data_IF_934231600898
#
_entry.id   IF_934231600898
#
_cell.length_a   1.000
_cell.length_b   1.000
_cell.length_c   1.000
_cell.angle_alpha   90.00
_cell.angle_beta   90.00
_cell.angle_gamma   90.00
#
_symmetry.space_group_name_H-M   'P 1'
#
loop_
_entity.id
_entity.type
_entity.pdbx_description
1 polymer ?
#
# COMPACT_ATOMS: atom_id res chain seq x y z
N UNK A 1 -0.75 -5.51 6.95
CA UNK A 1 -1.15 -6.89 7.07
C UNK A 1 -2.08 -6.92 5.23
N UNK A 2 -1.61 -8.05 4.79
CA UNK A 2 -1.97 -8.45 3.37
C UNK A 2 -3.47 -8.50 3.10
N UNK A 3 -4.00 -9.73 3.14
CA UNK A 3 -5.82 -9.61 3.50
C UNK A 3 -6.30 -9.68 4.29
N UNK A 4 -7.31 -8.63 4.02
CA UNK A 4 -8.27 -7.86 5.32
C UNK A 4 -8.80 -8.79 6.37
N UNK A 5 -9.03 -10.17 6.04
CA UNK A 5 -9.87 -10.98 6.93
C UNK A 5 -9.87 -10.73 8.04
N UNK A 6 -8.64 -10.28 8.72
CA UNK A 6 -8.65 -10.49 10.06
C UNK A 6 -9.79 -8.80 10.75
N UNK A 7 -9.42 -7.73 9.94
CA UNK A 7 -9.71 -6.60 10.28
C UNK A 7 -11.35 -6.64 9.72
N UNK A 8 -12.31 -7.44 8.73
CA UNK A 8 -13.51 -7.47 8.55
C UNK A 8 -14.37 -8.46 9.87
N UNK A 9 -12.91 -9.52 10.52
CA UNK A 9 -13.84 -10.18 11.18
C UNK A 9 -13.66 -9.51 12.40
N UNK A 10 -12.73 -8.61 12.86
CA UNK A 10 -12.92 -8.37 14.10
C UNK A 10 -14.17 -7.11 13.95
N UNK A 11 -14.60 -6.62 12.62
CA UNK A 11 -15.86 -5.51 12.81
C UNK A 11 -16.64 -6.37 12.73
N UNK A 12 -17.34 -7.37 11.83
CA UNK A 12 -18.30 -8.49 12.01
C UNK A 12 -18.73 -8.82 13.78
N UNK A 13 -17.48 -9.25 14.52
CA UNK A 13 -17.74 -9.67 15.94
C UNK A 13 -17.71 -8.54 16.74
N UNK A 14 -17.35 -7.14 16.70
CA UNK A 14 -17.67 -6.27 17.29
C UNK A 14 -17.80 -4.75 16.61
N UNK A 15 -18.83 -4.32 15.90
CA UNK A 15 -19.41 -3.18 14.86
C UNK A 15 -19.29 -2.02 16.10
N UNK A 16 -18.91 -2.14 16.98
CA UNK A 16 -18.70 -0.65 18.04
C UNK A 16 -17.47 -0.20 17.39
N UNK A 17 -16.58 -1.11 17.36
CA UNK A 17 -14.99 -0.11 16.99
C UNK A 17 -15.22 0.61 15.59
N UNK A 18 -16.25 0.19 14.48
CA UNK A 18 -16.20 1.21 13.26
C UNK A 18 -15.67 3.09 13.50
N UNK A 19 -16.92 3.41 14.48
CA UNK A 19 -16.39 5.13 14.64
C UNK A 19 -15.24 5.19 15.73
N UNK A 20 -14.40 3.72 15.86
CA UNK A 20 -13.14 4.12 16.32
C UNK A 20 -11.90 3.85 15.69
N UNK A 21 -11.70 3.81 14.59
CA UNK A 21 -10.96 2.67 14.25
C UNK A 21 -10.58 3.88 12.47
N UNK A 22 -9.20 3.90 11.57
CA UNK A 22 -9.22 4.25 10.62
C UNK A 22 -8.18 3.24 10.17
N UNK A 23 -8.41 2.56 8.90
CA UNK A 23 -8.28 1.35 8.19
C UNK A 23 -7.55 2.34 6.93
N UNK A 24 -6.03 2.31 7.48
CA UNK A 24 -5.15 2.23 6.04
C UNK A 24 -4.64 1.29 5.78
N UNK A 25 -5.00 0.73 4.14
CA UNK A 25 -5.10 -0.15 3.22
C UNK A 25 -4.45 -0.71 1.85
N UNK A 26 -3.21 -0.95 1.91
CA UNK A 26 -2.64 -1.16 0.87
C UNK A 26 -3.35 -2.44 0.15
N UNK A 27 -4.27 -2.07 -1.32
CA UNK A 27 -5.29 -3.18 -1.28
C UNK A 27 -5.96 -2.82 -2.35
N UNK A 28 -6.07 -3.72 -3.86
CA UNK A 28 -6.94 -3.68 -4.95
C UNK A 28 -5.71 -2.84 -5.46
N UNK A 29 -5.97 -2.76 -7.09
CA UNK A 29 -5.61 -1.80 -8.36
C UNK A 29 -6.40 -0.34 -7.80
N UNK A 30 -5.28 0.40 -9.07
CA UNK A 30 -6.12 1.54 -9.07
C UNK A 30 -7.27 1.47 -10.12
N UNK A 31 -8.63 2.62 -9.60
CA UNK A 31 -9.32 2.18 -11.11
C UNK A 31 -9.54 2.76 -12.17
N UNK A 32 -8.34 2.39 -12.69
CA UNK A 32 -8.40 2.80 -14.27
C UNK A 32 -7.41 1.40 -14.28
N UNK A 33 -7.00 0.68 -13.43
CA UNK A 33 -6.25 -0.53 -13.72
C UNK A 33 -7.22 -1.67 -14.51
N UNK A 34 -7.00 -2.37 -15.45
CA UNK A 34 -7.48 -3.38 -16.49
C UNK A 34 -8.83 -4.35 -15.21
N UNK A 35 -8.19 -4.68 -14.52
CA UNK A 35 -8.82 -5.28 -13.44
C UNK A 35 -8.04 -5.42 -11.88
N UNK A 36 -8.88 -5.84 -11.03
CA UNK A 36 -8.50 -5.27 -9.42
C UNK A 36 -7.93 -6.66 -8.85
N UNK A 37 -7.54 -7.85 -9.64
CA UNK A 37 -7.05 -9.73 -9.34
C UNK A 37 -5.89 -9.07 -8.16
N UNK A 38 -5.52 -7.93 -7.34
CA UNK A 38 -4.51 -8.02 -6.61
C UNK A 38 -4.08 -8.63 -5.58
N UNK A 39 -3.23 -8.66 -5.03
CA UNK A 39 -2.71 -10.38 -4.16
C UNK A 39 -3.45 -9.59 -2.74
N UNK A 40 -3.63 -9.27 -2.46
CA UNK A 40 -4.13 -8.54 -0.99
C UNK A 40 -5.73 -9.11 -1.12
N UNK A 41 -6.72 -8.07 -1.65
CA UNK A 41 -7.62 -7.88 -2.02
C UNK A 41 -8.72 -9.32 -2.34
N UNK A 42 -7.66 -9.87 -3.72
CA UNK A 42 -8.10 -10.90 -4.18
C UNK A 42 -8.29 -12.66 -3.19
N UNK A 43 -7.20 -12.16 -2.07
CA UNK A 43 -6.85 -13.46 -1.11
C UNK A 43 -8.65 -13.55 -0.68
N UNK A 44 -8.74 -12.83 -0.38
CA UNK A 44 -10.79 -12.57 0.80
C UNK A 44 -11.21 -11.18 -0.06
N UNK A 45 -11.97 -11.59 -1.16
CA UNK A 45 -12.84 -10.43 -1.95
C UNK A 45 -13.94 -10.43 -0.96
N UNK A 46 -14.35 -11.01 0.12
CA UNK A 46 -15.72 -11.09 0.99
C UNK A 46 -15.45 -10.21 2.18
N UNK A 47 -14.33 -10.51 2.73
CA UNK A 47 -13.40 -9.64 3.86
C UNK A 47 -13.35 -8.43 2.85
N UNK A 48 -12.32 -8.05 1.88
CA UNK A 48 -12.78 -6.56 1.19
C UNK A 48 -14.01 -5.81 1.11
N UNK A 49 -15.18 -6.40 0.41
CA UNK A 49 -16.49 -5.88 0.36
C UNK A 49 -16.98 -5.26 1.35
N UNK A 50 -16.77 -6.62 2.90
CA UNK A 50 -17.17 -5.57 4.24
C UNK A 50 -16.15 -4.43 4.64
N UNK A 51 -15.28 -4.35 4.09
CA UNK A 51 -14.45 -3.22 4.62
C UNK A 51 -14.83 -2.24 3.46
N UNK A 52 -15.11 -2.05 2.76
CA UNK A 52 -15.67 -0.89 1.65
C UNK A 52 -17.14 -0.87 1.90
N UNK A 53 -18.02 -1.44 2.87
CA UNK A 53 -19.01 -1.37 2.88
C UNK A 53 -19.08 -0.41 4.72
N UNK A 54 -18.41 -1.15 5.27
CA UNK A 54 -18.80 -1.19 7.05
C UNK A 54 -18.72 -0.06 7.47
N UNK A 55 -18.48 1.34 6.97
CA UNK A 55 -18.77 2.86 7.04
C UNK A 55 -17.44 3.17 8.01
N UNK A 56 -16.67 2.58 8.41
CA UNK A 56 -14.91 2.55 9.07
C UNK A 56 -14.61 3.94 8.07
N UNK A 57 -13.82 4.67 8.58
CA UNK A 57 -12.61 5.19 7.82
C UNK A 57 -11.60 4.61 7.39
N UNK A 58 -11.84 4.70 5.82
CA UNK A 58 -10.85 4.38 5.10
C UNK A 58 -9.93 4.48 4.17
N UNK A 59 -9.00 4.19 4.08
CA UNK A 59 -8.30 4.84 3.07
C UNK A 59 -7.02 3.80 2.16
N UNK A 60 -7.74 3.59 0.81
CA UNK A 60 -6.95 3.23 0.13
C UNK A 60 -6.05 3.47 -0.77
N UNK A 61 -4.88 2.37 -0.71
CA UNK A 61 -3.51 2.56 -1.65
C UNK A 61 -3.86 1.96 -2.66
N UNK A 62 -3.87 1.80 -3.70
CA UNK A 62 -3.88 1.12 -4.66
C UNK A 62 -3.08 0.72 -5.06
N UNK A 63 -2.79 -0.52 -5.17
CA UNK A 63 -1.19 -1.41 -5.65
C UNK A 63 -0.97 -0.77 -7.13
N UNK A 64 -0.98 -1.57 -8.16
CA UNK A 64 -0.83 -1.41 -9.52
C UNK A 64 -1.74 -0.12 -9.98
N UNK A 65 -0.73 0.71 -10.64
CA UNK A 65 -1.25 1.69 -10.89
C UNK A 65 -0.89 3.28 -10.16
N UNK A 66 -0.55 3.07 -8.82
CA UNK A 66 -0.44 3.88 -7.87
C UNK A 66 0.75 3.40 -6.99
N UNK A 67 0.69 2.77 -5.95
CA UNK A 67 1.90 2.07 -5.49
C UNK A 67 3.03 1.16 -5.87
N UNK A 68 2.28 1.00 -7.26
CA UNK A 68 3.90 0.02 -8.19
C UNK A 68 4.81 1.15 -8.68
N UNK A 69 4.39 2.34 -8.05
CA UNK A 69 5.54 3.22 -8.59
C UNK A 69 6.68 3.53 -7.61
N UNK A 70 7.08 3.11 -6.44
CA UNK A 70 7.28 3.43 -5.52
C UNK A 70 8.29 2.16 -5.73
N UNK A 71 9.20 2.23 -6.54
CA UNK A 71 10.54 1.89 -6.80
C UNK A 71 12.06 2.09 -6.44
N UNK A 72 12.85 0.99 -5.63
CA UNK A 72 14.15 1.26 -5.76
C UNK A 72 14.85 0.85 -6.26
N UNK A 73 16.04 0.62 -6.63
CA UNK A 73 16.87 0.02 -7.45
C UNK A 73 18.58 -0.10 -6.54
N UNK A 74 18.94 -1.35 -7.07
CA UNK A 74 20.28 -1.69 -6.33
C UNK A 74 21.45 -0.78 -5.89
N UNK A 75 21.52 0.29 -7.22
CA UNK A 75 23.19 1.28 -6.98
C UNK A 75 22.32 2.50 -5.93
N UNK A 76 20.72 3.19 -6.14
CA UNK A 76 20.46 3.55 -5.31
C UNK A 76 20.77 2.91 -3.94
N UNK A 77 20.23 1.66 -3.56
CA UNK A 77 20.29 1.59 -2.30
C UNK A 77 21.56 1.27 -1.67
N UNK A 78 22.46 1.04 -2.47
CA UNK A 78 24.13 1.20 -2.27
C UNK A 78 24.35 2.73 -2.18
N UNK A 79 24.08 3.70 -2.56
CA UNK A 79 24.54 4.80 -2.63
C UNK A 79 24.18 5.68 -0.86
N UNK A 80 23.14 5.24 -0.20
CA UNK A 80 22.22 5.84 0.84
C UNK A 80 22.28 4.93 2.12
N UNK A 81 22.20 3.54 1.62
CA UNK A 81 21.99 2.67 3.08
C UNK A 81 23.64 1.86 3.01
N UNK A 82 24.19 1.53 2.30
CA UNK A 82 24.95 0.63 2.14
C UNK A 82 26.04 1.17 3.24
N UNK A 83 26.68 0.07 4.01
CA UNK A 83 27.63 0.70 4.95
C UNK A 83 27.24 1.70 6.39
N UNK A 84 26.14 2.37 6.46
CA UNK A 84 25.25 2.93 7.35
C UNK A 84 24.89 2.41 8.92
N UNK A 85 24.60 1.19 9.18
CA UNK A 85 24.86 0.55 10.09
C UNK A 85 24.30 -1.54 9.35
N UNK A 86 24.05 -2.13 10.35
CA UNK A 86 24.43 -3.31 10.28
C UNK A 86 22.86 -3.66 9.67
N UNK A 87 21.74 -2.70 10.15
CA UNK A 87 20.18 -3.21 9.52
C UNK A 87 20.29 -2.77 8.01
N UNK A 88 20.80 -1.37 7.60
CA UNK A 88 20.78 -0.85 6.50
C UNK A 88 21.63 -1.98 5.69
N UNK A 89 22.43 -2.69 6.36
CA UNK A 89 23.17 -3.77 4.89
C UNK A 89 22.29 -5.06 4.76
N UNK A 90 21.79 -5.15 5.96
CA UNK A 90 20.92 -6.45 5.99
C UNK A 90 19.70 -5.88 4.33
N UNK A 91 19.57 -5.10 4.60
CA UNK A 91 17.76 -4.45 4.01
C UNK A 91 18.67 -4.25 2.26
N UNK A 92 19.89 -3.69 2.15
CA UNK A 92 20.39 -3.81 0.88
C UNK A 92 20.66 -5.16 0.38
N UNK A 93 21.28 -6.04 1.01
CA UNK A 93 21.32 -7.40 0.71
C UNK A 93 20.32 -7.86 0.30
N UNK A 94 18.95 -8.16 1.23
CA UNK A 94 17.54 -8.59 1.28
C UNK A 94 17.00 -8.21 -0.15
N UNK A 95 17.02 -6.95 -0.16
CA UNK A 95 16.10 -6.10 -1.26
C UNK A 95 16.79 -6.37 -2.48
N UNK A 96 18.13 -6.39 -2.71
CA UNK A 96 18.85 -7.20 -3.83
C UNK A 96 18.87 -7.93 -4.50
N UNK A 97 18.63 -9.27 -3.46
CA UNK A 97 18.51 -10.57 -3.72
C UNK A 97 17.05 -11.45 -4.44
N UNK A 98 16.04 -10.07 -3.69
CA UNK A 98 14.50 -10.73 -3.91
C UNK A 98 14.64 -9.76 -5.23
N UNK A 99 15.57 -8.28 -5.41
CA UNK A 99 14.89 -7.72 -6.52
C UNK A 99 15.10 -8.57 -8.09
N UNK A 100 16.45 -9.39 -7.67
CA UNK A 100 17.06 -10.31 -8.89
C UNK A 100 16.01 -11.16 -8.74
N UNK A 101 15.72 -11.86 -8.26
CA UNK A 101 14.80 -12.71 -7.89
C UNK A 101 12.83 -12.69 -8.87
N UNK A 102 13.16 -11.25 -8.72
CA UNK A 102 11.79 -10.77 -9.35
C UNK A 102 11.76 -10.51 -10.79
N UNK A 103 13.23 -10.19 -11.39
CA UNK A 103 13.68 -9.68 -12.70
C UNK A 103 15.05 -10.02 -13.33
N UNK A 104 14.91 -10.91 -14.53
CA UNK A 104 15.99 -11.40 -15.08
C UNK A 104 16.35 -9.60 -15.94
N UNK A 105 16.14 -8.46 -15.44
CA UNK A 105 16.31 -7.70 -16.73
C UNK A 105 17.58 -7.15 -15.78
N UNK A 106 18.58 -6.34 -16.59
CA UNK A 106 19.87 -5.87 -16.56
C UNK A 106 19.34 -4.50 -15.42
N UNK A 107 18.27 -3.63 -15.81
CA UNK A 107 17.75 -2.49 -15.25
C UNK A 107 17.03 -2.77 -14.17
N UNK A 108 16.56 -3.89 -13.24
CA UNK A 108 15.82 -4.06 -12.24
C UNK A 108 15.32 -2.91 -11.38
N UNK A 109 13.92 -2.73 -10.77
CA UNK A 109 13.68 -2.06 -9.94
C UNK A 109 13.08 -3.15 -8.89
N UNK A 110 12.81 -2.80 -7.34
CA UNK A 110 11.87 -3.60 -6.87
C UNK A 110 11.19 -2.50 -5.78
N UNK A 111 9.74 -2.55 -6.09
CA UNK A 111 8.86 -2.36 -5.60
C UNK A 111 8.85 -2.35 -4.00
N UNK A 112 8.88 -1.54 -3.37
CA UNK A 112 8.78 -1.50 -1.65
C UNK A 112 7.37 -0.89 -1.13
N UNK A 113 6.69 -1.75 -0.84
CA UNK A 113 4.53 -1.82 -1.19
C UNK A 113 4.47 -1.12 0.31
N UNK A 114 4.93 -1.89 1.05
CA UNK A 114 3.87 -1.42 2.54
C UNK A 114 4.39 -0.43 3.36
N UNK A 115 5.75 0.08 3.14
CA UNK A 115 5.99 1.34 3.38
C UNK A 115 5.21 2.47 3.31
N UNK A 116 3.90 2.33 2.36
CA UNK A 116 3.33 3.74 1.88
C UNK A 116 1.93 3.64 2.51
N UNK A 117 1.78 2.73 3.23
CA UNK A 117 0.39 2.77 4.62
C UNK A 117 1.13 3.58 5.52
N UNK A 118 2.30 3.25 6.22
CA UNK A 118 2.91 3.98 7.39
C UNK A 118 3.18 5.72 6.80
N UNK A 119 3.56 5.88 5.45
CA UNK A 119 4.43 6.69 5.38
C UNK A 119 3.27 8.06 4.77
N UNK A 120 1.85 7.24 4.33
CA UNK A 120 0.72 7.96 4.24
C UNK A 120 -0.01 9.20 5.51
N UNK A 121 0.58 8.50 6.85
CA UNK A 121 0.24 8.39 8.03
C UNK A 121 1.61 9.72 8.59
N UNK A 122 2.33 9.64 8.13
CA UNK A 122 3.94 10.33 8.46
C UNK A 122 3.50 11.98 8.14
N UNK A 123 3.16 11.70 6.72
CA UNK A 123 3.47 13.38 6.28
C UNK A 123 2.28 13.53 4.37
N UNK A 124 1.19 14.31 4.93
CA UNK A 124 0.38 14.13 3.84
C UNK A 124 0.96 14.69 2.98
N UNK A 125 2.45 15.55 3.18
CA UNK A 125 3.38 16.13 1.66
C UNK A 125 3.64 14.94 0.98
N UNK A 126 3.67 13.40 1.48
CA UNK A 126 3.75 12.03 0.74
C UNK A 126 3.21 11.61 -0.17
N UNK A 127 1.87 12.17 -0.26
CA UNK A 127 0.77 11.31 -1.50
C UNK A 127 -0.29 12.22 -1.42
N UNK A 128 -0.98 12.42 -2.57
CA UNK A 128 -2.18 12.96 -2.94
C UNK A 128 -3.24 12.32 -2.81
N UNK A 129 -4.32 12.42 -2.59
CA UNK A 129 -5.91 11.77 -2.00
C UNK A 129 -6.99 12.50 -2.35
N UNK A 130 -8.08 12.14 -2.51
CA UNK A 130 -9.68 12.60 -2.37
C UNK A 130 -10.62 11.15 -1.96
N UNK A 131 -11.66 12.43 -1.14
CA UNK A 131 -12.65 11.25 -0.93
C UNK A 131 -13.01 11.24 -2.25
N UNK A 132 -14.05 9.76 -2.11
CA UNK A 132 -15.10 9.22 -3.10
C UNK A 132 -15.82 8.44 -2.64
N UNK A 133 -17.14 8.40 -3.06
CA UNK A 133 -17.58 7.04 -2.67
C UNK A 133 -16.71 5.53 -2.75
N UNK A 134 -17.20 5.05 -1.94
CA UNK A 134 -16.77 3.60 -1.48
C UNK A 134 -17.07 2.95 -3.04
N UNK A 135 -15.95 2.02 -3.47
CA UNK A 135 -16.22 1.24 -4.82
C UNK A 135 -16.77 0.06 -3.83
N UNK A 136 -17.09 -0.74 -4.62
CA UNK A 136 -17.64 -2.25 -4.88
C UNK A 136 -16.71 -3.11 -5.46
N UNK A 137 -15.84 -3.80 -4.45
CA UNK A 137 -15.18 -4.78 -5.02
C UNK A 137 -15.60 -6.37 -5.14
N UNK A 138 -15.95 -6.51 -6.63
CA UNK A 138 -16.44 -7.63 -7.10
C UNK A 138 -15.99 -8.97 -7.10
N UNK A 139 -16.86 -10.03 -6.82
CA UNK A 139 -15.94 -11.06 -7.47
C UNK A 139 -15.12 -11.87 -8.49
N UNK A 140 -15.83 -11.02 -9.69
CA UNK A 140 -15.11 -11.05 -10.89
C UNK A 140 -13.84 -10.64 -11.40
N UNK A 141 -13.80 -9.50 -10.27
CA UNK A 141 -11.78 -8.78 -10.55
C UNK A 141 -12.25 -7.47 -11.11
N UNK A 142 -13.72 -6.80 -10.88
CA UNK A 142 -13.47 -5.69 -11.17
C UNK A 142 -14.24 -4.64 -9.84
N UNK A 143 -14.48 -3.28 -9.90
CA UNK A 143 -15.16 -2.41 -8.89
C UNK A 143 -16.55 -2.04 -9.76
N UNK A 144 -17.62 -1.87 -8.85
CA UNK A 144 -18.80 -1.61 -9.19
C UNK A 144 -18.76 -0.07 -8.39
N UNK A 145 -19.68 1.09 -8.75
CA UNK A 145 -20.12 2.15 -8.39
C UNK A 145 -21.55 2.46 -8.12
N UNK A 146 -21.22 2.66 -6.74
CA UNK A 146 -22.54 3.69 -6.52
C UNK A 146 -22.11 4.71 -5.38
N UNK A 147 -23.00 5.61 -6.18
CA UNK A 147 -22.38 7.18 -5.77
C UNK A 147 -23.06 7.50 -4.53
N UNK A 148 -24.28 6.27 -3.88
CA UNK A 148 -24.80 6.81 -2.26
C UNK A 148 -24.13 6.08 -1.20
N UNK A 149 -23.00 5.33 -1.64
CA UNK A 149 -22.39 5.14 -0.40
C UNK A 149 -21.43 6.37 0.47
N UNK A 150 -21.12 5.60 1.75
CA UNK A 150 -20.23 6.48 2.31
C UNK A 150 -18.79 7.20 1.74
N UNK A 151 -18.40 7.83 2.00
CA UNK A 151 -17.22 8.33 1.55
C UNK A 151 -15.56 7.71 2.22
N UNK A 152 -14.93 7.33 1.10
CA UNK A 152 -13.82 6.98 1.48
C UNK A 152 -12.69 7.78 1.05
N UNK A 153 -11.03 7.56 1.50
CA UNK A 153 -9.82 8.41 1.09
C UNK A 153 -9.20 7.44 0.03
N UNK A 154 -8.92 7.70 -1.01
CA UNK A 154 -8.58 6.94 -2.14
C UNK A 154 -7.28 7.74 -2.76
N UNK A 155 -5.88 7.20 -1.91
CA UNK A 155 -4.57 8.03 -3.13
C UNK A 155 -4.62 7.40 -4.19
N UNK A 156 -4.22 8.54 -5.22
CA UNK A 156 -4.22 8.54 -6.63
C UNK A 156 -2.55 8.46 -6.60
N UNK A 157 -1.66 9.32 -5.66
CA UNK A 157 -0.24 9.60 -6.41
C UNK A 157 0.65 9.42 -4.86
N UNK A 158 1.98 9.07 -5.20
CA UNK A 158 2.65 8.70 -4.47
C UNK A 158 3.87 9.53 -4.63
N UNK A 159 4.04 10.75 -3.12
CA UNK A 159 5.77 11.34 -3.97
C UNK A 159 6.88 10.39 -3.78
N UNK A 160 7.30 9.43 -4.60
CA UNK A 160 8.35 8.31 -4.39
C UNK A 160 9.55 9.08 -3.54
N UNK A 161 9.95 10.23 -4.56
CA UNK A 161 11.36 10.63 -4.07
C UNK A 161 11.24 11.36 -2.48
N UNK A 162 9.87 11.93 -1.94
CA UNK A 162 9.93 12.28 -0.71
C UNK A 162 9.98 11.15 0.12
N UNK A 163 9.05 9.84 -0.18
CA UNK A 163 9.12 8.80 0.47
C UNK A 163 10.46 8.43 1.09
N UNK A 164 11.36 7.56 0.11
CA UNK A 164 12.35 7.42 -0.01
C UNK A 164 13.14 8.43 0.90
N UNK A 165 13.31 9.92 0.48
CA UNK A 165 14.23 11.28 1.09
C UNK A 165 13.84 10.64 2.58
N UNK A 166 13.19 10.70 3.45
CA UNK A 166 12.74 10.52 4.38
C UNK A 166 13.09 8.85 5.02
N UNK A 167 13.05 8.01 4.09
CA UNK A 167 13.17 6.71 4.49
C UNK A 167 14.57 6.26 4.78
N UNK A 168 15.34 6.88 3.44
CA UNK A 168 16.75 6.18 4.12
C UNK A 168 17.30 7.41 4.92
N UNK A 169 16.87 8.77 5.39
CA UNK A 169 17.58 9.43 6.36
C UNK A 169 16.92 8.77 7.45
N UNK A 170 16.11 8.27 8.41
CA UNK A 170 15.36 7.16 9.15
C UNK A 170 16.46 6.56 9.32
N UNK A 171 16.82 5.88 7.99
CA UNK A 171 17.16 4.18 8.50
C UNK A 171 18.44 4.28 8.74
N UNK A 172 19.24 5.75 7.78
CA UNK A 172 20.58 5.29 7.97
C UNK A 172 21.23 6.20 9.47
N UNK A 173 20.40 6.94 9.81
CA UNK A 173 20.20 7.38 11.48
C UNK A 173 20.16 6.76 12.50
N UNK A 174 19.41 5.27 12.18
CA UNK A 174 19.33 4.48 13.19
C UNK A 174 20.05 3.69 13.63
N UNK A 175 20.27 3.82 15.13
CA UNK A 175 21.35 2.93 15.86
C UNK A 175 21.72 3.46 17.07
#
# INVERSE_FOLDING_TARGET
IGAITNVASAILKNPDIIDRIVIVWLGGNALHWPENKEFNLYQDVAAARIIFECGAALVQLPCSGVVSEVTTTGPELDAYLKGKNRFCDYLVSTTKTEGRRCSNELAWSRVIWDITTVAWLLDERFMEDYLMPSPIPEYDGHYSVDPKRHLMRYVYHVNRDKVFSDLFTKLANFG
#
